data_IF_224038654719
#
_entry.id   IF_224038654719
#
_cell.length_a   1.000
_cell.length_b   1.000
_cell.length_c   1.000
_cell.angle_alpha   90.00
_cell.angle_beta   90.00
_cell.angle_gamma   90.00
#
_symmetry.space_group_name_H-M   'P 1'
#
loop_
_entity.id
_entity.type
_entity.pdbx_description
1 polymer ?
#
# COMPACT_ATOMS: atom_id res chain seq x y z
N UNK A 1 -16.48 6.87 19.54
CA UNK A 1 -15.74 5.36 18.68
C UNK A 1 -14.59 6.18 18.46
N UNK A 2 -13.39 5.57 18.70
CA UNK A 2 -12.46 5.67 18.15
C UNK A 2 -12.11 4.67 16.58
N UNK A 3 -11.74 5.65 15.62
CA UNK A 3 -11.64 4.82 14.31
C UNK A 3 -9.91 4.33 14.13
N UNK A 4 -9.41 4.77 14.87
CA UNK A 4 -7.93 5.10 14.53
C UNK A 4 -7.24 4.23 15.74
N UNK A 5 -6.64 2.76 15.39
CA UNK A 5 -5.84 1.68 15.80
C UNK A 5 -4.57 2.10 15.58
N UNK A 6 -3.24 1.60 16.62
CA UNK A 6 -2.01 1.12 16.49
C UNK A 6 -1.73 -0.17 17.03
N UNK A 7 -1.14 -0.95 16.07
CA UNK A 7 -1.08 -2.16 16.54
C UNK A 7 0.37 -2.49 16.48
N UNK A 8 1.52 -2.60 17.60
CA UNK A 8 2.74 -3.20 17.46
C UNK A 8 3.15 -4.53 17.05
N UNK A 9 3.93 -4.62 16.04
CA UNK A 9 4.22 -6.26 15.51
C UNK A 9 5.50 -6.31 15.24
N UNK A 10 6.25 -7.25 16.10
CA UNK A 10 7.48 -7.35 16.02
C UNK A 10 8.29 -7.91 15.51
N UNK A 11 7.41 -8.59 13.91
CA UNK A 11 7.45 -8.90 12.60
C UNK A 11 8.08 -7.97 12.00
N UNK A 12 7.36 -7.09 11.74
CA UNK A 12 7.56 -5.61 10.98
C UNK A 12 9.21 -5.26 11.25
N UNK A 13 9.69 -5.34 12.35
CA UNK A 13 10.88 -4.29 12.68
C UNK A 13 11.88 -5.36 12.26
N UNK A 14 11.89 -6.79 12.34
CA UNK A 14 12.77 -7.39 11.71
C UNK A 14 12.90 -7.50 9.69
N UNK A 15 11.64 -6.74 9.59
CA UNK A 15 11.37 -6.61 7.97
C UNK A 15 11.93 -5.50 7.61
N UNK A 16 11.83 -4.60 8.48
CA UNK A 16 12.13 -3.34 7.92
C UNK A 16 13.51 -2.58 7.42
N UNK A 17 14.38 -3.78 7.58
CA UNK A 17 16.04 -2.99 7.60
C UNK A 17 16.11 -3.97 6.59
N UNK A 18 15.07 -4.92 6.07
CA UNK A 18 15.14 -5.76 5.06
C UNK A 18 14.82 -5.13 3.81
N UNK A 19 13.61 -4.58 3.71
CA UNK A 19 12.96 -3.46 2.98
C UNK A 19 13.74 -2.40 2.56
N UNK A 20 14.12 -1.81 3.55
CA UNK A 20 14.92 -0.50 2.93
C UNK A 20 16.55 -1.24 2.35
N UNK A 21 17.16 -1.93 2.74
CA UNK A 21 18.15 -2.47 2.13
C UNK A 21 17.67 -2.99 0.46
N UNK A 22 16.79 -3.96 0.05
CA UNK A 22 16.29 -4.53 -0.88
C UNK A 22 16.01 -2.98 -1.99
N UNK A 23 15.44 -1.89 -1.26
CA UNK A 23 14.75 -0.97 -1.95
C UNK A 23 16.38 -0.36 -2.49
N UNK A 24 17.49 0.00 -1.41
CA UNK A 24 18.86 0.65 -1.93
C UNK A 24 18.94 -0.11 -3.04
N UNK A 25 19.01 -1.09 -3.27
CA UNK A 25 19.50 -2.24 -4.24
C UNK A 25 19.21 -2.22 -5.53
N UNK A 26 18.12 -2.70 -5.47
CA UNK A 26 16.93 -2.61 -6.49
C UNK A 26 16.45 -0.97 -7.55
N UNK A 27 17.85 -0.91 -7.78
CA UNK A 27 17.64 0.95 -8.15
C UNK A 27 17.01 0.48 -10.03
N UNK A 28 17.08 -1.08 -10.03
CA UNK A 28 16.46 -1.14 -11.66
C UNK A 28 14.65 -1.52 -11.78
N UNK A 29 14.51 -1.56 -10.21
CA UNK A 29 12.78 -1.48 -9.68
C UNK A 29 12.23 -0.17 -9.85
N UNK A 30 12.93 0.93 -9.98
CA UNK A 30 12.77 1.98 -9.05
C UNK A 30 11.81 2.81 -10.36
N UNK A 31 11.02 3.21 -10.04
CA UNK A 31 9.84 4.63 -10.54
C UNK A 31 9.88 5.47 -9.97
N UNK A 32 9.35 6.51 -10.72
CA UNK A 32 8.68 7.64 -9.84
C UNK A 32 6.94 7.01 -9.69
N UNK A 33 7.12 7.84 -8.34
CA UNK A 33 5.73 8.00 -7.57
C UNK A 33 4.85 8.88 -8.41
N UNK A 34 3.84 7.90 -9.00
CA UNK A 34 2.54 8.10 -9.39
C UNK A 34 1.22 8.54 -8.67
N UNK A 35 0.59 9.97 -8.80
CA UNK A 35 -0.91 9.92 -8.28
C UNK A 35 -2.42 9.74 -9.01
N UNK A 36 -2.92 9.06 -9.12
CA UNK A 36 -4.29 8.95 -9.65
C UNK A 36 -4.32 10.29 -10.38
N UNK A 37 -5.06 10.43 -11.33
CA UNK A 37 -5.12 11.90 -12.18
C UNK A 37 -3.88 12.77 -12.43
N UNK A 38 -3.02 12.86 -12.13
CA UNK A 38 -1.80 13.44 -13.14
C UNK A 38 -1.78 12.72 -14.31
N UNK A 39 -1.86 13.91 -14.91
CA UNK A 39 -1.74 13.88 -16.43
C UNK A 39 -0.07 13.68 -17.16
N UNK A 40 0.56 12.49 -17.38
CA UNK A 40 2.17 13.00 -17.72
C UNK A 40 1.69 13.79 -18.84
N UNK A 41 0.99 14.11 -19.84
CA UNK A 41 0.96 15.04 -20.89
C UNK A 41 1.10 16.55 -20.25
N UNK A 42 0.78 16.89 -19.07
CA UNK A 42 0.56 18.17 -18.41
C UNK A 42 1.78 18.35 -17.77
N UNK A 43 1.92 19.97 -18.08
CA UNK A 43 3.04 21.24 -17.58
C UNK A 43 2.97 21.47 -15.99
N UNK A 44 1.52 20.79 -15.32
CA UNK A 44 1.17 20.66 -14.19
C UNK A 44 2.21 19.96 -13.12
N UNK A 45 2.78 21.09 -12.12
CA UNK A 45 3.51 19.80 -11.08
C UNK A 45 3.14 18.74 -10.65
N UNK A 46 3.45 17.78 -10.73
CA UNK A 46 2.91 16.44 -10.40
C UNK A 46 2.31 16.44 -8.71
N UNK A 47 1.04 15.81 -8.18
CA UNK A 47 0.34 15.84 -7.29
C UNK A 47 1.05 14.85 -5.97
N UNK A 48 2.02 13.88 -6.61
CA UNK A 48 2.78 12.87 -5.71
C UNK A 48 4.44 13.07 -6.39
N UNK A 49 5.89 13.45 -5.69
CA UNK A 49 7.04 13.44 -5.50
C UNK A 49 7.52 12.04 -4.89
N UNK A 50 8.20 11.22 -5.09
CA UNK A 50 8.37 9.88 -4.33
C UNK A 50 9.36 9.30 -5.73
N UNK A 51 10.03 8.12 -5.08
CA UNK A 51 10.61 6.78 -5.61
C UNK A 51 9.97 5.43 -5.09
N UNK A 52 9.05 5.10 -5.79
CA UNK A 52 9.10 4.19 -5.50
C UNK A 52 9.44 2.47 -6.29
N UNK A 53 8.79 1.35 -5.69
CA UNK A 53 9.04 0.42 -5.93
C UNK A 53 7.71 -0.77 -5.35
N UNK A 54 6.90 -1.03 -7.23
CA UNK A 54 5.86 -1.72 -6.71
C UNK A 54 5.80 -3.13 -6.69
N UNK A 55 5.22 -3.79 -5.47
CA UNK A 55 5.51 -5.40 -4.81
C UNK A 55 4.07 -5.44 -5.48
N UNK A 56 4.02 -7.11 -5.96
CA UNK A 56 2.75 -7.57 -6.18
C UNK A 56 3.51 -9.31 -5.07
N UNK A 57 2.61 -9.37 -4.26
CA UNK A 57 2.77 -10.43 -2.87
C UNK A 57 2.40 -11.70 -3.60
N UNK A 58 1.72 -11.75 -4.48
CA UNK A 58 1.21 -13.17 -5.31
C UNK A 58 2.63 -13.49 -6.66
N UNK A 59 3.24 -12.62 -7.06
CA UNK A 59 4.45 -12.99 -7.50
C UNK A 59 5.61 -13.50 -6.94
N UNK A 60 5.88 -14.79 -7.27
CA UNK A 60 7.20 -15.73 -6.98
C UNK A 60 8.26 -15.42 -7.94
N UNK A 61 8.38 -15.08 -8.89
CA UNK A 61 9.35 -14.68 -9.76
C UNK A 61 10.82 -14.03 -9.20
N UNK A 62 10.47 -13.23 -8.21
CA UNK A 62 11.54 -12.39 -7.47
C UNK A 62 11.23 -13.05 -5.81
N UNK A 63 12.36 -14.14 -5.39
CA UNK A 63 12.09 -14.57 -4.63
C UNK A 63 12.58 -13.79 -3.14
N UNK A 64 13.20 -12.50 -3.42
CA UNK A 64 13.09 -11.40 -2.35
C UNK A 64 12.51 -10.35 -2.52
N UNK A 65 11.53 -9.95 -3.47
CA UNK A 65 10.42 -9.08 -3.71
C UNK A 65 9.19 -10.02 -2.43
N UNK A 66 9.27 -11.52 -3.33
CA UNK A 66 8.13 -12.18 -2.42
C UNK A 66 8.33 -12.71 -1.19
N UNK A 67 9.35 -12.46 -0.34
CA UNK A 67 9.70 -13.20 1.06
C UNK A 67 9.43 -11.48 1.90
N UNK A 68 9.55 -10.56 1.29
CA UNK A 68 8.85 -9.12 2.07
C UNK A 68 8.04 -8.96 1.94
N UNK A 69 7.41 -9.22 0.54
CA UNK A 69 5.66 -8.67 0.27
C UNK A 69 5.03 -9.61 1.36
N UNK A 70 5.08 -11.32 1.36
CA UNK A 70 4.79 -11.97 2.22
C UNK A 70 4.52 -12.03 3.97
N UNK A 71 5.73 -11.01 4.23
CA UNK A 71 5.81 -11.09 5.67
C UNK A 71 4.81 -9.12 6.17
N UNK A 72 4.89 -8.50 4.90
CA UNK A 72 4.21 -7.29 4.97
C UNK A 72 2.49 -7.46 5.04
N UNK A 73 1.90 -8.46 4.15
CA UNK A 73 0.52 -8.59 3.82
C UNK A 73 -0.02 -9.44 4.81
N UNK A 74 0.85 -10.71 5.76
CA UNK A 74 0.43 -11.47 6.59
C UNK A 74 0.14 -9.65 7.98
N UNK A 75 1.37 -9.29 8.20
CA UNK A 75 1.30 -8.40 9.12
C UNK A 75 -0.36 -7.50 9.13
N UNK A 76 -0.33 -6.83 8.15
CA UNK A 76 -1.08 -5.94 7.85
C UNK A 76 -2.90 -7.05 8.03
N UNK A 77 -2.55 -7.90 7.72
CA UNK A 77 -3.98 -8.94 7.93
C UNK A 77 -4.44 -9.24 9.12
N UNK A 78 -3.03 -9.57 9.97
CA UNK A 78 -2.94 -9.74 11.31
C UNK A 78 -3.41 -8.48 12.01
N UNK A 79 -2.96 -7.06 11.66
CA UNK A 79 -3.80 -5.84 11.78
C UNK A 79 -5.15 -5.42 11.76
N UNK A 80 -5.15 -6.00 10.55
CA UNK A 80 -6.99 -5.59 9.52
C UNK A 80 -7.98 -6.54 10.69
N UNK A 81 -7.49 -7.87 11.21
CA UNK A 81 -8.62 -8.91 11.77
C UNK A 81 -8.69 -8.43 13.08
N UNK A 82 -7.72 -8.25 13.67
CA UNK A 82 -7.63 -7.63 15.31
C UNK A 82 -8.43 -6.24 15.18
N UNK A 83 -8.48 -5.25 14.18
CA UNK A 83 -8.74 -4.17 13.95
C UNK A 83 -10.27 -4.49 14.32
N UNK A 84 -10.88 -5.43 13.25
CA UNK A 84 -12.16 -5.55 12.90
C UNK A 84 -13.03 -6.30 14.22
N UNK A 85 -12.04 -7.39 15.06
CA UNK A 85 -12.54 -7.84 16.23
C UNK A 85 -12.92 -6.41 17.24
N UNK A 86 -12.23 -6.09 17.05
CA UNK A 86 -12.15 -4.47 18.33
C UNK A 86 -13.15 -3.39 18.06
N UNK A 87 -14.21 -3.93 16.65
CA UNK A 87 -15.00 -2.77 16.04
C UNK A 87 -15.90 -3.35 15.32
N UNK A 88 -17.03 -4.33 15.73
CA UNK A 88 -17.94 -5.00 15.44
C UNK A 88 -18.76 -3.77 14.52
N UNK A 89 -19.18 -2.55 14.55
CA UNK A 89 -19.88 -2.17 14.19
C UNK A 89 -19.51 -1.84 12.55
N UNK A 90 -17.95 -1.89 12.32
CA UNK A 90 -17.61 -1.54 10.90
C UNK A 90 -17.47 -2.45 10.36
N UNK A 91 -17.37 -4.20 11.24
CA UNK A 91 -17.35 -5.71 10.58
C UNK A 91 -19.05 -5.35 9.70
N UNK A 92 -19.68 -5.25 10.51
CA UNK A 92 -21.49 -4.81 10.05
C UNK A 92 -21.76 -4.02 8.87
N UNK A 93 -20.82 -2.75 8.95
CA UNK A 93 -21.34 -1.96 8.05
C UNK A 93 -20.87 -2.25 6.52
N UNK A 94 -19.84 -3.03 6.52
CA UNK A 94 -18.90 -3.55 5.44
C UNK A 94 -18.53 -5.00 5.07
N UNK A 95 -19.27 -5.45 3.99
CA UNK A 95 -19.09 -6.64 3.87
C UNK A 95 -17.92 -7.46 3.86
N UNK A 96 -17.70 -8.81 4.43
CA UNK A 96 -16.90 -9.15 4.22
C UNK A 96 -16.15 -9.49 3.11
N UNK A 97 -16.41 -9.01 2.32
CA UNK A 97 -15.89 -9.08 0.82
C UNK A 97 -15.04 -8.13 0.64
N UNK A 98 -15.50 -6.99 1.07
CA UNK A 98 -15.15 -4.98 0.72
C UNK A 98 -14.07 -4.99 1.38
N UNK A 99 -13.47 -5.96 2.40
CA UNK A 99 -12.16 -5.51 3.26
C UNK A 99 -11.37 -6.61 3.47
N UNK A 100 -10.26 -5.91 2.40
CA UNK A 100 -9.04 -7.46 1.95
C UNK A 100 -7.73 -6.18 1.92
N UNK A 101 -6.72 -6.90 1.60
CA UNK A 101 -5.58 -6.22 1.64
C UNK A 101 -5.39 -6.41 0.22
N UNK A 102 -5.08 -5.52 -0.60
CA UNK A 102 -4.48 -5.53 -1.84
C UNK A 102 -3.07 -5.94 -1.73
N UNK A 103 -3.11 -7.17 -2.89
CA UNK A 103 -1.93 -7.98 -3.20
C UNK A 103 -0.69 -6.93 -3.84
N UNK A 104 -1.16 -5.79 -4.29
CA UNK A 104 -0.41 -5.01 -4.90
C UNK A 104 -0.05 -3.72 -4.02
N UNK A 105 0.61 -3.28 -3.90
CA UNK A 105 1.42 -2.14 -3.34
C UNK A 105 2.73 -1.75 -3.51
N UNK A 106 2.87 -0.34 -2.80
CA UNK A 106 4.47 0.36 -3.42
C UNK A 106 4.74 0.09 -1.96
N UNK A 107 6.45 0.28 -1.93
CA UNK A 107 7.44 0.33 -1.60
C UNK A 107 7.45 1.68 -1.60
N UNK A 108 7.77 2.92 -0.43
CA UNK A 108 8.01 4.50 -1.20
C UNK A 108 9.02 5.03 -0.48
N UNK A 109 9.88 5.87 -0.91
CA UNK A 109 10.70 6.95 -0.77
C UNK A 109 10.56 8.04 -0.70
N UNK A 110 10.49 8.58 -0.06
CA UNK A 110 10.40 10.23 0.00
C UNK A 110 11.77 10.95 0.43
N UNK A 111 12.25 11.61 -0.32
CA UNK A 111 13.91 12.52 0.06
C UNK A 111 12.68 13.76 0.72
N UNK A 112 14.09 14.71 1.37
CA UNK A 112 13.79 16.10 1.85
C UNK A 112 13.01 17.21 1.53
N UNK A 113 11.28 17.38 0.97
CA UNK A 113 11.20 18.10 -0.25
C UNK A 113 10.06 17.05 -0.70
N UNK A 114 9.77 16.00 -0.69
CA UNK A 114 9.31 15.23 -1.90
C UNK A 114 7.95 14.89 -0.94
N UNK A 115 6.78 14.22 -1.33
CA UNK A 115 5.77 14.43 -0.84
C UNK A 115 4.78 14.40 -1.34
N UNK A 116 2.97 14.18 -1.16
CA UNK A 116 2.01 14.68 -1.93
C UNK A 116 1.91 16.27 -1.45
N UNK A 117 1.94 17.02 -2.66
CA UNK A 117 1.28 18.40 -2.87
C UNK A 117 0.29 18.80 -3.07
N UNK A 118 -0.76 17.60 -2.80
CA UNK A 118 -2.20 18.06 -2.86
C UNK A 118 -2.66 17.65 -2.19
N UNK A 119 -4.21 18.28 -1.48
CA UNK A 119 -4.89 17.18 -0.82
C UNK A 119 -5.64 15.90 -1.80
N UNK A 120 -5.59 14.23 -1.33
CA UNK A 120 -6.06 13.54 -1.90
C UNK A 120 -6.70 12.50 -0.79
N UNK A 121 -7.55 11.45 -1.41
CA UNK A 121 -7.98 10.58 -0.58
C UNK A 121 -7.41 9.08 -1.00
N UNK A 122 -7.14 8.18 -0.33
CA UNK A 122 -6.73 6.69 -1.05
C UNK A 122 -7.95 6.04 -1.68
N UNK A 123 -8.95 6.53 -2.11
CA UNK A 123 -9.97 5.98 -2.81
C UNK A 123 -9.98 6.10 -3.91
N UNK A 124 -10.33 4.47 -4.65
CA UNK A 124 -10.28 5.02 -6.15
C UNK A 124 -11.74 3.95 -6.41
N UNK A 125 -12.42 4.58 -7.22
CA UNK A 125 -13.49 4.13 -7.79
C UNK A 125 -13.07 3.02 -9.22
N UNK A 126 -12.96 1.61 -9.02
CA UNK A 126 -13.23 0.83 -9.88
C UNK A 126 -14.58 1.13 -10.61
N UNK A 127 -14.56 1.74 -12.11
CA UNK A 127 -15.50 2.32 -13.13
C UNK A 127 -16.09 0.74 -13.46
N UNK A 128 -15.40 -0.60 -13.25
CA UNK A 128 -16.18 -2.03 -13.59
C UNK A 128 -17.38 -1.51 -12.45
N UNK A 129 -18.08 -1.33 -13.44
CA UNK A 129 -19.56 -1.50 -12.99
C UNK A 129 -20.01 -2.44 -14.05
N UNK A 130 -19.38 -3.65 -12.93
CA UNK A 130 -20.25 -4.84 -13.87
C UNK A 130 -21.63 -5.09 -14.23
N UNK A 131 -22.52 -4.82 -14.94
CA UNK A 131 -23.64 -4.93 -15.56
C UNK A 131 -24.53 -6.00 -14.75
N UNK A 132 -25.14 -6.12 -13.77
CA UNK A 132 -26.01 -6.59 -13.17
C UNK A 132 -26.77 -7.85 -14.47
N UNK A 133 -26.01 -9.05 -14.44
CA UNK A 133 -26.85 -10.01 -14.72
C UNK A 133 -27.67 -10.44 -14.65
#
# INVERSE_FOLDING_TARGET
>A
MNLIASYKNSGFEAVADGAISFFDRRKDLHHSGIAFGDDSASNAEPSKVSTDISLVSIDRSDAEAFAISEVIIRGVNAGLKKYLEERPLIKKCCPEQSLFVNPIFNLQRYAPGEGFKKWHCDWTISNEATEPV
#
